data_IF_396337752206
#
_entry.id   IF_396337752206
#
_cell.length_a   1.000
_cell.length_b   1.000
_cell.length_c   1.000
_cell.angle_alpha   90.00
_cell.angle_beta   90.00
_cell.angle_gamma   90.00
#
_symmetry.space_group_name_H-M   'P 1'
#
loop_
_entity.id
_entity.type
_entity.pdbx_description
1 polymer ?
#
# COMPACT_ATOMS: atom_id res chain seq x y z
N UNK A 1 15.66 -18.02 34.71
CA UNK A 1 14.88 -16.80 34.17
C UNK A 1 15.09 -16.36 32.76
N UNK A 2 17.05 -16.09 33.15
CA UNK A 2 17.43 -15.21 31.35
C UNK A 2 17.57 -15.98 30.26
N UNK A 3 17.15 -17.26 30.14
CA UNK A 3 17.16 -18.36 28.96
C UNK A 3 15.62 -17.67 28.68
N UNK A 4 14.60 -17.89 29.33
CA UNK A 4 13.56 -16.77 28.56
C UNK A 4 13.60 -15.78 28.02
N UNK A 5 13.66 -14.98 28.87
CA UNK A 5 14.13 -13.74 28.21
C UNK A 5 14.79 -13.53 27.05
N UNK A 6 16.04 -14.53 26.85
CA UNK A 6 16.77 -14.25 26.00
C UNK A 6 15.95 -14.61 24.81
N UNK A 7 15.25 -15.90 24.44
CA UNK A 7 14.86 -16.55 23.65
C UNK A 7 13.29 -15.65 23.10
N UNK A 8 12.42 -14.91 24.25
CA UNK A 8 11.03 -13.68 23.89
C UNK A 8 12.08 -12.66 23.09
N UNK A 9 13.29 -12.61 23.05
CA UNK A 9 14.08 -11.27 22.59
C UNK A 9 14.54 -11.52 20.88
N UNK A 10 15.09 -12.73 21.07
CA UNK A 10 15.24 -13.58 19.42
C UNK A 10 14.05 -13.40 18.60
N UNK A 11 12.71 -14.52 19.55
CA UNK A 11 11.58 -14.27 18.66
C UNK A 11 10.95 -12.93 18.34
N UNK A 12 11.42 -11.67 19.09
CA UNK A 12 11.24 -10.20 18.85
C UNK A 12 11.65 -9.75 17.69
N UNK A 13 13.21 -10.34 17.57
CA UNK A 13 14.28 -9.58 16.83
C UNK A 13 14.33 -10.42 15.07
N UNK A 14 13.72 -11.82 15.16
CA UNK A 14 13.09 -12.35 14.20
C UNK A 14 11.66 -11.76 13.60
N UNK A 15 10.65 -11.44 14.64
CA UNK A 15 9.42 -10.72 14.04
C UNK A 15 9.60 -9.58 13.27
N UNK A 16 10.73 -8.54 13.74
CA UNK A 16 11.06 -7.42 12.96
C UNK A 16 11.64 -7.16 11.79
N UNK A 17 12.41 -8.45 11.67
CA UNK A 17 13.15 -8.82 10.14
C UNK A 17 12.00 -9.06 9.30
N UNK A 18 10.89 -10.18 9.41
CA UNK A 18 10.17 -10.67 9.04
C UNK A 18 9.37 -9.05 8.35
N UNK A 19 9.08 -8.32 9.11
CA UNK A 19 8.16 -7.40 8.50
C UNK A 19 8.90 -6.31 8.06
N UNK A 20 9.79 -6.05 8.31
CA UNK A 20 11.06 -5.38 7.18
C UNK A 20 11.07 -5.68 6.23
N UNK A 21 11.38 -7.01 5.76
CA UNK A 21 11.22 -7.87 4.68
C UNK A 21 10.38 -7.73 3.80
N UNK A 22 9.08 -7.97 4.45
CA UNK A 22 7.79 -7.97 3.79
C UNK A 22 7.43 -6.76 3.26
N UNK A 23 7.59 -5.57 3.69
CA UNK A 23 7.51 -4.84 2.94
C UNK A 23 8.61 -3.79 2.00
N UNK A 24 9.77 -4.50 1.97
CA UNK A 24 10.32 -4.12 0.74
C UNK A 24 10.26 -4.54 -0.51
N UNK A 25 9.18 -5.58 -0.51
CA UNK A 25 8.32 -6.03 -2.06
C UNK A 25 6.86 -5.63 -1.87
N UNK A 26 6.15 -4.34 -1.82
CA UNK A 26 4.95 -3.78 -1.82
C UNK A 26 4.08 -3.98 -3.16
N UNK A 27 3.10 -5.17 -3.41
CA UNK A 27 2.70 -5.26 -4.23
C UNK A 27 1.42 -3.78 -4.93
N UNK A 28 1.25 -3.73 -3.71
CA UNK A 28 -0.29 -2.35 -3.85
C UNK A 28 0.61 -1.15 -2.50
N UNK A 29 0.26 -0.07 -2.51
CA UNK A 29 0.17 0.84 -1.20
C UNK A 29 -1.00 0.50 -0.41
N UNK A 30 -2.33 0.37 -1.30
CA UNK A 30 -3.49 -0.09 -0.64
C UNK A 30 -3.44 -1.49 0.16
N UNK A 31 -2.97 -2.51 -0.48
CA UNK A 31 -2.91 -3.71 0.52
C UNK A 31 -2.14 -3.68 1.26
N UNK A 32 -0.71 -2.91 1.77
CA UNK A 32 0.10 -2.74 2.90
C UNK A 32 -0.54 -1.81 3.39
N UNK A 33 -1.34 -0.85 3.22
CA UNK A 33 -2.26 0.09 4.42
C UNK A 33 -3.01 -0.68 4.84
N UNK A 34 -3.61 -1.68 4.31
CA UNK A 34 -4.96 -2.34 5.13
C UNK A 34 -4.11 -3.61 5.71
N UNK A 35 -3.23 -4.19 5.63
CA UNK A 35 -2.32 -5.01 6.52
C UNK A 35 -1.59 -4.29 7.75
N UNK A 36 -0.98 -2.75 7.58
CA UNK A 36 -0.91 -2.08 8.71
C UNK A 36 -2.01 -1.86 9.71
N UNK A 37 -3.57 -1.82 8.65
CA UNK A 37 -4.66 -1.15 9.94
C UNK A 37 -4.90 -2.61 10.47
N UNK A 38 -5.04 -3.96 9.95
CA UNK A 38 -4.84 -4.83 10.16
C UNK A 38 -4.18 -5.17 11.59
N UNK A 39 -2.98 -5.16 11.92
CA UNK A 39 -2.38 -5.04 12.73
C UNK A 39 -2.05 -4.13 13.93
N UNK A 40 -3.15 -2.81 13.58
CA UNK A 40 -3.61 -1.92 14.84
C UNK A 40 -4.37 -2.41 15.78
N UNK A 41 -4.86 -3.38 15.24
CA UNK A 41 -6.10 -4.37 16.09
C UNK A 41 -5.41 -5.65 16.68
N UNK A 42 -3.94 -5.96 16.55
CA UNK A 42 -3.75 -6.83 17.20
C UNK A 42 -3.00 -6.68 18.34
N UNK A 43 -3.47 -7.17 19.58
CA UNK A 43 -2.43 -6.67 20.43
C UNK A 43 -1.08 -7.59 20.28
N UNK A 44 -0.32 -6.76 20.50
CA UNK A 44 1.56 -7.45 20.62
C UNK A 44 2.25 -6.57 21.22
N UNK A 45 3.59 -6.84 21.35
CA UNK A 45 4.42 -6.19 22.12
C UNK A 45 5.01 -4.78 21.15
N UNK A 46 5.08 -3.56 22.37
CA UNK A 46 5.53 -1.98 21.87
C UNK A 46 6.63 -2.09 20.78
N UNK A 47 7.33 -2.93 20.94
CA UNK A 47 8.44 -2.99 19.91
C UNK A 47 8.30 -3.53 18.67
N UNK A 48 6.99 -4.09 18.74
CA UNK A 48 6.42 -5.19 17.60
C UNK A 48 5.57 -3.78 17.10
N UNK A 49 4.71 -3.08 17.67
CA UNK A 49 3.98 -2.19 16.77
C UNK A 49 4.88 -0.94 17.23
N UNK A 50 6.20 -0.73 17.15
CA UNK A 50 7.15 0.81 17.15
C UNK A 50 7.53 0.12 15.46
N UNK A 51 7.72 -1.47 15.04
CA UNK A 51 8.44 -1.00 14.01
C UNK A 51 7.25 -1.47 12.63
N UNK A 52 5.92 -1.71 12.98
CA UNK A 52 5.08 -1.60 12.07
C UNK A 52 4.75 -0.50 11.64
N UNK A 53 4.86 0.81 13.13
CA UNK A 53 4.26 2.36 12.70
C UNK A 53 5.70 2.95 11.66
N UNK A 54 6.56 2.27 11.66
CA UNK A 54 8.00 2.94 10.74
C UNK A 54 7.05 2.50 9.49
N UNK A 55 6.57 1.39 8.71
CA UNK A 55 6.44 1.05 7.62
C UNK A 55 5.58 2.11 6.90
N UNK A 56 5.15 2.98 7.65
CA UNK A 56 3.98 4.07 6.93
C UNK A 56 4.45 5.03 5.88
N UNK A 57 5.58 4.72 6.33
CA UNK A 57 6.92 6.06 5.39
C UNK A 57 7.31 4.69 3.79
N UNK A 58 7.75 3.66 4.10
CA UNK A 58 7.53 3.01 3.14
C UNK A 58 6.13 2.64 2.49
N UNK A 59 4.88 2.48 2.74
CA UNK A 59 3.66 2.24 2.52
C UNK A 59 3.83 3.82 1.76
N UNK A 60 3.85 4.83 2.05
CA UNK A 60 3.60 6.51 1.18
C UNK A 60 4.91 6.79 0.12
N UNK A 61 6.00 6.25 0.26
CA UNK A 61 7.04 6.02 -0.82
C UNK A 61 6.25 5.44 -1.95
N UNK A 62 5.90 4.07 -1.83
CA UNK A 62 4.86 3.25 -2.23
C UNK A 62 3.47 4.13 -3.46
N UNK A 63 2.71 4.85 -2.31
CA UNK A 63 1.54 5.44 -2.95
C UNK A 63 2.09 6.53 -3.86
N UNK A 64 3.11 7.19 -3.82
CA UNK A 64 3.89 8.31 -4.26
C UNK A 64 4.20 7.51 -6.05
N UNK A 65 4.96 6.54 -5.90
CA UNK A 65 5.03 5.99 -7.20
C UNK A 65 3.76 5.81 -8.07
N UNK A 66 2.89 4.89 -7.35
CA UNK A 66 1.24 4.33 -7.51
C UNK A 66 0.34 6.19 -8.25
N UNK A 67 0.97 7.00 -7.35
CA UNK A 67 0.17 8.21 -8.05
C UNK A 67 0.91 9.09 -9.50
N UNK A 68 2.47 8.59 -9.53
CA UNK A 68 2.81 8.95 -10.07
C UNK A 68 2.73 8.30 -11.63
N UNK A 69 2.56 7.66 -11.71
CA UNK A 69 2.36 6.00 -12.93
C UNK A 69 0.80 6.28 -13.27
N UNK A 70 -0.22 6.68 -12.13
CA UNK A 70 -1.97 6.97 -12.75
C UNK A 70 -1.18 8.41 -13.26
N UNK A 71 -0.98 9.43 -12.77
CA UNK A 71 -1.04 10.98 -13.79
C UNK A 71 -0.08 10.40 -15.21
N UNK A 72 0.90 9.84 -15.30
CA UNK A 72 1.72 9.70 -16.75
C UNK A 72 0.45 9.05 -17.65
N UNK A 73 0.09 7.74 -17.04
CA UNK A 73 -1.15 7.21 -17.57
C UNK A 73 -2.34 7.93 -18.44
N UNK A 74 -2.63 8.97 -17.32
CA UNK A 74 -3.77 10.15 -17.62
C UNK A 74 -3.33 10.97 -18.84
N UNK A 75 -1.90 11.58 -18.84
CA UNK A 75 -1.90 12.31 -19.22
C UNK A 75 -1.14 11.78 -20.95
N UNK A 76 -0.88 10.48 -20.87
CA UNK A 76 -0.63 9.89 -22.29
C UNK A 76 -1.97 9.55 -23.17
N UNK A 77 -2.81 9.47 -22.48
CA UNK A 77 -4.53 8.71 -22.94
C UNK A 77 -5.25 9.70 -22.78
N UNK A 78 -5.08 11.05 -22.23
CA UNK A 78 -6.24 12.15 -22.01
C UNK A 78 -6.79 12.31 -23.36
N UNK A 79 -5.91 12.92 -24.42
CA UNK A 79 -6.65 13.04 -26.10
C UNK A 79 -7.86 11.79 -26.07
N UNK A 80 -6.61 10.38 -26.07
CA UNK A 80 -7.84 9.30 -26.52
C UNK A 80 -7.49 8.07 -25.89
N UNK A 81 -8.56 8.36 -24.54
CA UNK A 81 -8.33 7.51 -23.86
C UNK A 81 -8.84 6.15 -24.31
N UNK A 82 -8.23 4.43 -24.18
CA UNK A 82 -9.05 3.78 -23.65
C UNK A 82 -10.23 3.49 -23.52
N UNK A 83 -11.15 3.39 -24.07
CA UNK A 83 -12.80 2.97 -24.04
C UNK A 83 -12.99 1.46 -24.51
N UNK A 84 -14.23 1.15 -23.91
CA UNK A 84 -14.87 0.29 -24.35
C UNK A 84 -15.66 0.23 -25.74
N UNK A 85 -15.14 -0.94 -26.27
CA UNK A 85 -16.43 -0.49 -27.68
C UNK A 85 -17.30 -0.18 -27.70
N UNK A 86 -18.47 -0.67 -26.69
CA UNK A 86 -20.26 -0.53 -26.49
C UNK A 86 -19.81 0.53 -25.48
N UNK A 87 -19.58 1.82 -25.34
CA UNK A 87 -19.59 3.19 -24.75
C UNK A 87 -19.42 4.04 -25.92
N UNK A 88 -19.91 5.04 -25.61
CA UNK A 88 -20.05 6.16 -26.43
C UNK A 88 -19.14 6.88 -26.37
N UNK A 89 -18.71 7.69 -27.05
CA UNK A 89 -17.22 8.20 -26.94
C UNK A 89 -16.71 9.27 -25.49
N UNK A 90 -17.92 10.06 -25.17
CA UNK A 90 -17.27 10.97 -24.31
C UNK A 90 -17.80 10.61 -23.15
N UNK A 91 -18.60 9.55 -23.06
CA UNK A 91 -18.97 8.87 -21.76
C UNK A 91 -18.57 7.84 -21.41
N UNK A 92 -17.56 6.93 -22.28
CA UNK A 92 -16.34 6.17 -22.17
C UNK A 92 -15.28 6.97 -21.54
N UNK A 93 -14.72 8.34 -22.25
CA UNK A 93 -13.61 8.86 -21.22
C UNK A 93 -14.14 9.20 -20.18
N UNK A 94 -15.08 9.81 -19.61
CA UNK A 94 -15.49 10.12 -18.35
C UNK A 94 -15.53 8.97 -17.45
N UNK A 95 -15.69 7.64 -17.67
CA UNK A 95 -15.57 6.66 -17.10
C UNK A 95 -14.52 6.40 -17.00
N UNK A 96 -13.40 6.15 -17.92
CA UNK A 96 -11.93 5.92 -18.17
C UNK A 96 -10.98 6.67 -17.17
N UNK A 97 -11.62 7.81 -17.02
CA UNK A 97 -10.44 9.29 -16.25
C UNK A 97 -11.32 8.87 -14.63
N UNK A 98 -12.82 8.58 -14.72
CA UNK A 98 -12.85 8.00 -13.26
C UNK A 98 -12.15 7.10 -12.56
N UNK A 99 -11.87 5.82 -13.24
CA UNK A 99 -11.42 4.53 -13.01
C UNK A 99 -10.04 4.64 -12.26
N UNK A 100 -9.03 6.11 -12.82
CA UNK A 100 -8.06 6.21 -12.25
C UNK A 100 -7.94 6.76 -11.09
N UNK A 101 -9.08 7.98 -11.09
CA UNK A 101 -9.23 8.57 -10.36
C UNK A 101 -9.36 8.02 -8.85
N UNK A 102 -10.68 6.61 -8.73
CA UNK A 102 -10.99 5.54 -7.91
C UNK A 102 -9.92 4.94 -7.64
N UNK A 103 -8.99 4.67 -8.30
CA UNK A 103 -8.18 3.68 -8.01
C UNK A 103 -6.68 4.62 -7.07
N UNK A 104 -6.59 5.43 -7.54
CA UNK A 104 -5.98 6.89 -6.58
C UNK A 104 -5.97 6.80 -4.64
N UNK A 105 -7.68 6.94 -5.11
CA UNK A 105 -8.84 7.40 -3.48
C UNK A 105 -8.53 6.35 -3.06
N UNK A 106 -8.84 4.91 -3.41
CA UNK A 106 -8.91 3.94 -2.79
C UNK A 106 -7.63 3.47 -1.31
N UNK A 107 -6.64 4.06 -2.29
CA UNK A 107 -5.32 3.75 -1.13
C UNK A 107 -5.55 4.76 -0.27
N UNK A 108 -6.01 5.84 -0.16
CA UNK A 108 -6.34 7.11 0.74
C UNK A 108 -7.13 6.61 1.77
N UNK A 109 -8.38 6.04 1.52
CA UNK A 109 -9.94 5.96 2.11
C UNK A 109 -9.96 4.65 2.64
#
# INVERSE_FOLDING_TARGET
MDWFHREVNAIENEAKHFIDNSFKSLRSAEGAFDMLLNFRHIRSREAINSQMMKKFNDILVQFGKEVDAMYSLFKSNADKPPIFKNQPPVAGAISWERSLFYRIKRTIL
#
